data_IF_760159280731
#
_entry.id   IF_760159280731
#
_cell.length_a   1.000
_cell.length_b   1.000
_cell.length_c   1.000
_cell.angle_alpha   90.00
_cell.angle_beta   90.00
_cell.angle_gamma   90.00
#
_symmetry.space_group_name_H-M   'P 1'
#
loop_
_entity.id
_entity.type
_entity.pdbx_description
1 polymer ?
#
# COMPACT_ATOMS: atom_id res chain seq x y z
N UNK A 1 -5.39 8.51 -17.53
CA UNK A 1 -5.47 8.01 -16.27
C UNK A 1 -3.40 7.22 -16.16
N UNK A 2 -3.18 7.78 -15.12
CA UNK A 2 -1.45 7.42 -14.85
C UNK A 2 -1.35 6.31 -13.71
N UNK A 3 -0.50 6.57 -13.31
CA UNK A 3 0.72 5.20 -12.90
C UNK A 3 -0.67 4.63 -11.63
N UNK A 4 -1.42 5.32 -11.05
CA UNK A 4 -2.43 4.51 -9.72
C UNK A 4 -3.63 3.55 -10.77
N UNK A 5 -4.07 3.90 -11.66
CA UNK A 5 -5.10 3.02 -12.31
C UNK A 5 -4.34 2.04 -12.88
N UNK A 6 -2.81 2.33 -13.29
CA UNK A 6 -2.44 0.56 -13.57
C UNK A 6 -2.61 -0.16 -12.82
N UNK A 7 -2.24 0.28 -11.55
CA UNK A 7 -2.18 -0.96 -10.22
C UNK A 7 -3.68 -1.45 -9.77
N UNK A 8 -4.78 -0.26 -10.04
CA UNK A 8 -6.23 -0.67 -9.47
C UNK A 8 -6.49 -1.58 -10.68
N UNK A 9 -6.32 -1.67 -12.14
CA UNK A 9 -6.47 -2.44 -13.10
C UNK A 9 -6.03 -4.12 -12.78
N UNK A 10 -4.58 -3.70 -12.67
CA UNK A 10 -3.47 -4.93 -11.83
C UNK A 10 -4.17 -5.63 -11.25
N UNK A 11 -4.45 -4.86 -9.92
CA UNK A 11 -5.24 -5.46 -8.74
C UNK A 11 -6.44 -6.43 -8.91
N UNK A 12 -7.53 -5.49 -9.83
CA UNK A 12 -8.45 -6.28 -10.20
C UNK A 12 -8.47 -7.75 -10.83
N UNK A 13 -7.37 -7.26 -12.21
CA UNK A 13 -7.49 -8.57 -12.60
C UNK A 13 -6.79 -9.59 -11.49
N UNK A 14 -5.40 -9.61 -11.08
CA UNK A 14 -5.04 -10.43 -10.16
C UNK A 14 -5.73 -11.23 -8.76
N UNK A 15 -6.57 -10.11 -8.48
CA UNK A 15 -7.58 -10.21 -7.30
C UNK A 15 -7.93 -12.19 -6.92
N UNK A 16 -8.24 -13.22 -7.76
CA UNK A 16 -7.80 -14.12 -7.62
C UNK A 16 -6.79 -15.08 -6.59
N UNK A 17 -5.64 -14.24 -6.85
CA UNK A 17 -4.04 -14.63 -6.26
C UNK A 17 -4.18 -14.26 -4.48
N UNK A 18 -4.74 -13.44 -4.03
CA UNK A 18 -5.06 -13.01 -2.66
C UNK A 18 -6.02 -14.52 -2.22
N UNK A 19 -5.68 -14.28 -0.73
CA UNK A 19 -6.47 -15.01 0.15
C UNK A 19 -7.89 -14.08 0.05
N UNK A 20 -9.01 -14.53 0.58
CA UNK A 20 -10.36 -13.91 1.03
C UNK A 20 -9.64 -12.61 1.85
N UNK A 21 -9.26 -13.11 3.19
CA UNK A 21 -8.82 -11.66 3.63
C UNK A 21 -7.84 -10.20 3.09
N UNK A 22 -6.63 -10.91 2.10
CA UNK A 22 -6.30 -10.53 0.88
C UNK A 22 -6.88 -9.59 0.13
N UNK A 23 -8.44 -10.26 -0.36
CA UNK A 23 -9.24 -9.62 -1.32
C UNK A 23 -9.83 -8.25 -0.62
N UNK A 24 -10.02 -8.32 0.34
CA UNK A 24 -10.98 -7.44 1.62
C UNK A 24 -9.62 -6.42 1.92
N UNK A 25 -8.14 -6.91 2.22
CA UNK A 25 -7.35 -6.16 2.37
C UNK A 25 -6.88 -4.98 1.21
N UNK A 26 -6.96 -5.47 0.11
CA UNK A 26 -6.93 -4.96 -1.19
C UNK A 26 -7.73 -3.82 -1.32
N UNK A 27 -9.41 -4.06 -1.15
CA UNK A 27 -10.37 -2.63 -1.32
C UNK A 27 -10.15 -2.07 -0.50
N UNK A 28 -10.04 -2.47 1.05
CA UNK A 28 -9.49 -1.18 2.08
C UNK A 28 -8.25 -0.13 2.08
N UNK A 29 -7.20 -1.01 1.45
CA UNK A 29 -6.07 -0.25 1.27
C UNK A 29 -6.21 0.87 -0.23
N UNK A 30 -7.15 0.42 -1.40
CA UNK A 30 -7.34 1.05 -2.44
C UNK A 30 -8.05 2.84 -1.81
N UNK A 31 -9.05 2.45 -1.27
CA UNK A 31 -9.77 2.83 -0.36
C UNK A 31 -9.32 4.30 0.46
N UNK A 32 -8.43 3.85 1.32
CA UNK A 32 -7.47 4.28 1.94
C UNK A 32 -6.77 5.66 1.02
N UNK A 33 -6.06 4.89 0.19
CA UNK A 33 -5.00 5.73 -1.02
C UNK A 33 -5.89 6.80 -0.90
N UNK A 34 -6.86 6.64 -2.13
CA UNK A 34 -7.87 7.51 -2.53
C UNK A 34 -8.71 8.91 -1.75
N UNK A 35 -8.93 8.21 -0.22
CA UNK A 35 -9.52 9.26 0.30
C UNK A 35 -7.64 10.33 0.92
N UNK A 36 -6.48 9.36 1.49
CA UNK A 36 -5.33 10.42 1.12
C UNK A 36 -5.48 11.93 0.73
N UNK A 37 -5.90 11.60 -0.76
CA UNK A 37 -5.50 12.14 -2.12
C UNK A 37 -6.92 13.41 -2.25
N UNK A 38 -8.14 13.20 -1.39
CA UNK A 38 -9.34 14.25 -1.59
C UNK A 38 -8.99 15.45 -1.29
N UNK A 39 -7.56 15.83 -0.48
CA UNK A 39 -7.81 17.25 -0.46
C UNK A 39 -7.48 17.92 -1.80
N UNK A 40 -6.28 16.90 -2.32
CA UNK A 40 -5.71 17.86 -3.71
C UNK A 40 -6.72 17.47 -5.06
N UNK A 41 -7.67 16.10 -4.92
CA UNK A 41 -8.66 16.45 -6.06
C UNK A 41 -9.66 17.57 -5.73
N UNK A 42 -9.93 17.95 -4.85
CA UNK A 42 -11.36 19.00 -3.90
C UNK A 42 -10.22 20.22 -4.01
N UNK A 43 -9.15 20.89 -4.33
CA UNK A 43 -8.18 22.16 -4.67
C UNK A 43 -8.37 22.24 -3.57
N UNK A 44 -8.54 21.60 -2.22
CA UNK A 44 -8.30 21.86 -0.96
C UNK A 44 -6.84 22.47 -0.31
N UNK A 45 -6.17 21.57 -1.01
CA UNK A 45 -4.55 21.17 -0.65
C UNK A 45 -3.62 22.61 -1.05
N UNK A 46 -2.74 22.57 -0.17
CA UNK A 46 -1.47 23.63 -0.26
C UNK A 46 -0.47 22.70 -1.37
N UNK A 47 -0.52 21.82 -2.23
CA UNK A 47 -0.04 21.21 -3.10
C UNK A 47 0.01 21.57 -4.29
N UNK A 48 1.39 22.22 -4.65
CA UNK A 48 0.54 23.52 -6.26
C UNK A 48 1.00 22.71 -7.30
N UNK A 49 2.56 21.30 -7.20
CA UNK A 49 2.98 21.37 -7.82
C UNK A 49 2.64 19.39 -8.12
N UNK A 50 2.91 19.22 -9.50
CA UNK A 50 2.81 17.31 -9.31
C UNK A 50 3.81 16.51 -8.97
N UNK A 51 5.02 16.89 -8.84
CA UNK A 51 5.99 16.21 -8.29
C UNK A 51 5.46 16.12 -6.63
N UNK A 52 5.23 17.52 -5.92
CA UNK A 52 4.79 17.60 -4.59
C UNK A 52 3.55 16.71 -3.98
N UNK A 53 2.45 16.22 -5.36
CA UNK A 53 1.31 15.79 -5.08
C UNK A 53 2.23 14.11 -5.63
N UNK A 54 3.08 13.69 -6.48
CA UNK A 54 3.36 12.64 -6.43
C UNK A 54 4.41 11.89 -4.97
N UNK A 55 5.03 13.03 -4.72
CA UNK A 55 5.88 12.59 -3.37
C UNK A 55 4.58 12.42 -2.19
N UNK A 56 3.60 13.33 -1.74
CA UNK A 56 2.82 12.68 -0.86
C UNK A 56 2.01 11.60 -1.26
N UNK A 57 1.74 11.34 -2.17
CA UNK A 57 0.66 10.12 -2.32
C UNK A 57 2.05 8.96 -2.49
N UNK A 58 2.79 9.19 -2.15
CA UNK A 58 3.97 7.55 -2.36
C UNK A 58 4.30 7.64 -0.51
N UNK A 59 3.98 8.79 -0.24
CA UNK A 59 4.24 8.53 1.55
C UNK A 59 3.10 8.76 2.15
N UNK A 60 2.06 7.96 1.49
CA UNK A 60 1.11 7.87 2.30
C UNK A 60 0.96 6.07 2.23
N UNK A 61 1.66 5.61 1.42
CA UNK A 61 1.21 4.31 1.32
C UNK A 61 1.14 3.13 2.39
N UNK A 62 2.41 3.55 3.10
CA UNK A 62 2.95 2.41 4.36
C UNK A 62 2.03 2.68 5.33
N UNK A 63 1.46 3.74 5.75
CA UNK A 63 0.51 3.81 6.70
C UNK A 63 -0.92 2.93 5.95
N UNK A 64 -1.36 3.20 5.25
CA UNK A 64 -2.37 2.61 4.33
C UNK A 64 -2.10 1.39 4.16
N UNK A 65 -1.37 0.96 3.64
CA UNK A 65 -1.21 -0.72 4.00
C UNK A 65 -1.15 -1.39 5.22
N UNK A 66 -0.51 -0.66 6.17
CA UNK A 66 -0.50 -1.39 7.87
C UNK A 66 -1.74 -1.23 8.65
N UNK A 67 -2.35 0.27 8.10
CA UNK A 67 -3.74 0.05 8.76
C UNK A 67 -4.85 -0.16 8.08
N UNK A 68 -5.19 -1.04 7.09
CA UNK A 68 -5.94 -2.23 6.36
C UNK A 68 -5.64 -3.32 6.69
N UNK A 69 -4.54 -3.59 7.50
CA UNK A 69 -3.85 -4.83 8.23
C UNK A 69 -3.46 -5.57 7.00
N UNK A 70 -2.05 -4.84 6.65
CA UNK A 70 -1.19 -6.28 5.58
C UNK A 70 -0.62 -7.07 6.65
N UNK A 71 -0.04 -6.52 7.87
CA UNK A 71 0.90 -7.04 8.20
C UNK A 71 0.09 -8.30 9.43
N UNK A 72 -0.80 -8.51 9.04
CA UNK A 72 -1.79 -9.89 9.07
C UNK A 72 -2.52 -10.82 8.37
N UNK A 73 -2.07 -10.21 7.12
CA UNK A 73 -2.05 -11.42 5.89
C UNK A 73 -1.22 -12.78 6.01
N UNK A 74 -1.50 -13.64 5.58
CA UNK A 74 -0.65 -14.82 5.62
C UNK A 74 0.29 -14.44 3.91
N UNK A 75 1.68 -15.01 4.46
CA UNK A 75 2.95 -14.61 3.42
C UNK A 75 2.63 -14.49 2.34
N UNK A 76 1.91 -15.47 1.19
CA UNK A 76 0.98 -15.85 0.07
C UNK A 76 0.49 -14.61 -0.37
N UNK A 77 -0.38 -13.94 0.86
CA UNK A 77 -0.32 -12.80 0.37
C UNK A 77 0.68 -11.27 -0.21
N UNK A 78 1.13 -11.51 0.76
CA UNK A 78 2.78 -10.65 0.53
C UNK A 78 2.94 -10.82 -0.48
N UNK A 79 3.74 -12.39 -0.95
CA UNK A 79 4.57 -12.53 -2.11
C UNK A 79 3.86 -12.15 -3.19
N UNK A 80 1.97 -12.49 -3.48
CA UNK A 80 1.39 -11.65 -4.79
C UNK A 80 1.38 -10.57 -4.70
N UNK A 81 1.47 -9.51 -3.60
CA UNK A 81 0.93 -8.16 -3.15
C UNK A 81 2.68 -7.96 -4.47
N UNK A 82 3.55 -8.24 -4.22
CA UNK A 82 4.85 -7.90 -4.61
C UNK A 82 5.05 -8.23 -5.85
N UNK A 83 4.38 -9.22 -6.55
CA UNK A 83 4.15 -9.67 -7.83
C UNK A 83 3.34 -8.71 -8.61
N UNK A 84 2.14 -8.64 -8.35
CA UNK A 84 1.63 -7.54 -8.80
C UNK A 84 2.28 -6.34 -8.84
N UNK A 85 2.26 -5.55 -7.31
CA UNK A 85 3.46 -4.41 -7.80
C UNK A 85 4.73 -4.51 -8.63
N UNK A 86 5.60 -5.29 -8.90
CA UNK A 86 6.95 -5.88 -9.25
C UNK A 86 8.05 -4.97 -8.59
N UNK A 87 8.48 -5.60 -8.29
CA UNK A 87 9.72 -5.08 -7.47
C UNK A 87 10.42 -4.07 -8.58
N UNK A 88 10.88 -4.33 -10.03
CA UNK A 88 11.70 -3.37 -10.85
C UNK A 88 10.37 -2.02 -10.41
N UNK A 89 9.03 -1.46 -10.65
CA UNK A 89 8.52 -0.88 -10.18
C UNK A 89 8.70 -0.78 -8.82
N UNK A 90 8.97 -1.43 -7.85
CA UNK A 90 9.12 -0.34 -6.86
C UNK A 90 10.44 0.05 -6.46
N UNK A 91 11.81 -0.26 -7.08
CA UNK A 91 13.16 0.21 -7.08
C UNK A 91 12.89 1.39 -8.20
N UNK A 92 12.07 1.53 -9.77
CA UNK A 92 12.28 2.76 -10.18
C UNK A 92 11.97 3.98 -9.74
N UNK A 93 11.24 4.04 -8.55
CA UNK A 93 10.98 5.51 -7.43
C UNK A 93 11.23 5.34 -6.22
N UNK A 94 12.34 6.29 -6.00
CA UNK A 94 13.24 6.32 -4.27
C UNK A 94 12.08 6.23 -3.93
N UNK A 95 10.67 6.74 -3.57
CA UNK A 95 9.88 7.05 -2.37
C UNK A 95 8.78 5.68 -3.14
N UNK A 96 8.60 4.81 -3.79
CA UNK A 96 8.31 3.50 -4.05
C UNK A 96 8.76 2.44 -2.55
N UNK A 97 10.53 2.59 -2.82
CA UNK A 97 10.96 2.04 -2.26
C UNK A 97 11.33 2.35 -0.61
N UNK A 98 10.83 3.96 -0.08
CA UNK A 98 10.72 3.88 1.05
C UNK A 98 9.43 2.92 1.65
N UNK A 99 8.24 3.26 1.21
CA UNK A 99 7.26 2.76 1.43
C UNK A 99 6.93 1.45 1.73
N UNK A 100 7.52 0.98 0.91
CA UNK A 100 8.21 -0.78 1.00
C UNK A 100 8.67 -0.98 2.39
N UNK A 101 9.47 0.14 2.62
CA UNK A 101 10.82 -0.61 3.67
C UNK A 101 10.11 -0.27 4.89
N UNK A 102 8.78 1.31 4.74
CA UNK A 102 8.71 1.51 5.75
C UNK A 102 7.39 0.34 6.70
N UNK A 103 6.63 0.33 5.19
CA UNK A 103 5.57 -1.06 5.65
C UNK A 103 6.91 -2.08 6.20
N UNK A 104 7.46 -2.83 5.61
CA UNK A 104 8.18 -3.85 6.58
C UNK A 104 8.60 -3.81 7.62
N UNK A 105 9.23 -2.62 8.16
CA UNK A 105 9.35 -2.54 9.38
C UNK A 105 8.32 -2.27 10.75
N UNK A 106 7.14 -1.39 10.01
CA UNK A 106 6.38 -1.34 11.15
C UNK A 106 5.41 -3.10 11.39
N UNK A 107 5.67 -3.99 10.15
CA UNK A 107 4.94 -5.27 10.07
C UNK A 107 6.08 -5.82 11.01
N UNK A 108 7.43 -5.80 11.07
CA UNK A 108 8.25 -6.19 11.81
C UNK A 108 7.35 -6.06 13.64
N UNK A 109 7.69 -4.75 13.46
CA UNK A 109 7.10 -4.05 15.00
C UNK A 109 5.72 -5.41 15.19
N UNK A 110 4.83 -5.00 14.50
CA UNK A 110 3.90 -6.23 14.92
C UNK A 110 3.95 -6.95 14.85
N UNK A 111 4.36 -8.16 14.50
CA UNK A 111 5.05 -9.52 15.03
C UNK A 111 5.80 -9.44 16.04
N UNK A 112 6.63 -8.63 16.38
CA UNK A 112 7.31 -8.83 17.87
C UNK A 112 6.32 -8.93 18.83
N UNK A 113 5.14 -7.46 18.92
CA UNK A 113 4.22 -7.37 19.77
C UNK A 113 3.57 -8.59 19.50
N UNK A 114 3.08 -8.93 18.71
CA UNK A 114 1.95 -9.94 18.65
C UNK A 114 2.69 -11.25 19.44
N UNK A 115 4.01 -11.48 19.16
CA UNK A 115 4.77 -12.62 19.76
C UNK A 115 4.60 -12.18 21.28
N UNK A 116 5.07 -11.21 21.69
CA UNK A 116 5.17 -10.46 22.69
C UNK A 116 3.98 -10.80 24.20
N UNK A 117 2.11 -10.57 23.08
CA UNK A 117 0.98 -10.88 23.71
C UNK A 117 0.46 -12.41 23.43
N UNK A 118 1.42 -13.26 23.00
CA UNK A 118 0.37 -14.67 23.05
C UNK A 118 -0.35 -14.27 21.76
N UNK A 119 -0.75 -13.82 20.93
CA UNK A 119 -1.58 -14.12 19.71
C UNK A 119 -0.99 -14.34 18.52
N UNK A 120 0.09 -15.17 18.51
CA UNK A 120 0.85 -16.31 17.41
C UNK A 120 0.90 -17.30 18.13
#
# INVERSE_FOLDING_TARGET
>A
MGYGYKYCEKFQEERARLSDAGQEWMVDVMLCLQRKLISQATGTSNITTCAELKDYAFSTHSQCYVDSGFCALPPTDWLAVIEIVSLETMLESFDSLSATTDTAGECVEFYLWAVENGML
#
